data_IF_450711147881
#
_entry.id   IF_450711147881
#
_cell.length_a   1.000
_cell.length_b   1.000
_cell.length_c   1.000
_cell.angle_alpha   90.00
_cell.angle_beta   90.00
_cell.angle_gamma   90.00
#
_symmetry.space_group_name_H-M   'P 1'
#
loop_
_entity.id
_entity.type
_entity.pdbx_description
1 polymer ?
#
# COMPACT_ATOMS: atom_id res chain seq x y z
N UNK A 1 -1.53 -30.21 3.84
CA UNK A 1 -0.22 -30.22 4.34
C UNK A 1 1.02 -29.92 3.65
N UNK A 2 2.11 -29.26 3.79
CA UNK A 2 3.07 -29.39 2.29
C UNK A 2 4.75 -29.28 3.55
N UNK A 3 5.58 -30.12 3.00
CA UNK A 3 7.11 -30.04 3.56
C UNK A 3 7.80 -29.97 2.64
N UNK A 4 8.61 -29.60 2.92
CA UNK A 4 10.24 -29.56 1.59
C UNK A 4 11.83 -29.33 2.62
N UNK A 5 12.85 -29.15 1.49
CA UNK A 5 14.02 -29.25 2.15
C UNK A 5 14.44 -27.39 2.29
N UNK A 6 13.49 -26.80 1.66
CA UNK A 6 14.19 -24.95 1.90
C UNK A 6 12.81 -24.33 1.87
N UNK A 7 13.07 -23.07 2.15
CA UNK A 7 11.97 -22.31 2.74
C UNK A 7 11.55 -22.06 0.71
N UNK A 8 12.54 -21.81 0.16
CA UNK A 8 12.31 -21.58 -1.52
C UNK A 8 10.61 -22.52 -1.66
N UNK A 9 10.90 -23.50 -1.51
CA UNK A 9 9.87 -25.19 -2.24
C UNK A 9 8.66 -25.15 -1.32
N UNK A 10 8.44 -25.08 -0.24
CA UNK A 10 7.84 -24.42 1.23
C UNK A 10 6.55 -23.41 0.68
N UNK A 11 7.54 -22.19 -0.06
CA UNK A 11 6.63 -21.22 -0.36
C UNK A 11 6.23 -21.48 -1.59
N UNK A 12 6.95 -22.40 -2.66
CA UNK A 12 6.27 -22.42 -3.75
C UNK A 12 5.14 -23.26 -3.65
N UNK A 13 5.42 -24.69 -3.00
CA UNK A 13 3.89 -25.07 -2.72
C UNK A 13 2.58 -24.75 -1.91
N UNK A 14 3.07 -23.91 -1.10
CA UNK A 14 2.24 -22.95 -0.40
C UNK A 14 1.37 -22.44 -1.40
N UNK A 15 1.68 -21.86 -2.28
CA UNK A 15 1.51 -20.74 -3.37
C UNK A 15 0.21 -21.33 -4.14
N UNK A 16 1.59 -22.66 -4.86
CA UNK A 16 0.71 -23.90 -6.01
C UNK A 16 -0.48 -24.39 -5.29
N UNK A 17 -0.51 -24.09 -4.34
CA UNK A 17 -1.89 -24.68 -3.23
C UNK A 17 -2.81 -23.67 -3.37
N UNK A 18 -2.69 -22.29 -2.52
CA UNK A 18 -3.82 -21.09 -2.61
C UNK A 18 -3.75 -20.26 -3.30
N UNK A 19 -2.87 -20.04 -4.63
CA UNK A 19 -2.77 -19.33 -5.76
C UNK A 19 -2.17 -18.97 -5.84
N UNK A 20 -1.37 -18.09 -6.86
CA UNK A 20 -0.24 -17.54 -7.29
C UNK A 20 -0.63 -16.08 -8.13
N UNK A 21 -0.06 -15.40 -7.48
CA UNK A 21 -0.06 -13.64 -7.59
C UNK A 21 0.08 -13.71 -9.69
N UNK A 22 -0.66 -12.25 -10.31
CA UNK A 22 -0.35 -12.21 -11.87
C UNK A 22 1.02 -11.60 -12.13
N UNK A 23 1.27 -11.44 -13.08
CA UNK A 23 2.35 -10.30 -12.90
C UNK A 23 1.74 -9.52 -13.52
N UNK A 24 2.54 -8.09 -12.37
CA UNK A 24 2.40 -7.00 -12.37
C UNK A 24 3.11 -6.35 -13.46
N UNK A 25 2.33 -4.97 -14.19
CA UNK A 25 2.23 -4.49 -15.23
C UNK A 25 3.93 -3.65 -15.21
N UNK A 26 4.32 -3.37 -15.53
CA UNK A 26 5.75 -2.35 -15.65
C UNK A 26 5.40 -0.92 -14.98
N UNK A 27 4.51 0.01 -15.80
CA UNK A 27 3.77 0.66 -15.74
C UNK A 27 3.47 0.89 -13.98
N UNK A 28 3.70 -0.09 -12.97
CA UNK A 28 3.04 0.56 -11.93
C UNK A 28 4.66 0.51 -10.58
N UNK A 29 5.95 0.31 -11.37
CA UNK A 29 6.76 -0.24 -10.52
C UNK A 29 7.68 1.46 -10.38
N UNK A 30 7.63 2.47 -10.93
CA UNK A 30 7.85 3.78 -10.59
C UNK A 30 7.23 4.12 -9.23
N UNK A 31 6.96 5.30 -9.21
CA UNK A 31 6.82 6.21 -8.06
C UNK A 31 5.25 6.17 -7.58
N UNK A 32 4.47 6.25 -7.17
CA UNK A 32 3.12 6.33 -6.58
C UNK A 32 2.92 7.45 -5.36
N UNK A 33 1.99 8.40 -5.94
CA UNK A 33 2.36 9.87 -5.18
C UNK A 33 1.09 9.61 -4.71
N UNK A 34 0.38 9.99 -3.21
CA UNK A 34 -0.30 9.93 -2.20
C UNK A 34 -0.04 10.54 -1.13
N UNK A 35 -1.29 11.28 -0.32
CA UNK A 35 -1.75 12.18 0.53
C UNK A 35 -2.80 11.99 1.60
N UNK A 36 -3.04 11.94 2.51
CA UNK A 36 -4.37 12.27 2.95
C UNK A 36 -4.38 13.49 2.94
N UNK A 37 -5.11 14.43 2.55
CA UNK A 37 -6.01 14.43 1.28
C UNK A 37 -5.80 15.13 0.12
N UNK A 38 -5.94 14.82 -0.93
CA UNK A 38 -6.23 15.40 -2.11
C UNK A 38 -7.64 16.22 -2.65
N UNK A 39 -8.43 16.97 -2.72
CA UNK A 39 -9.61 17.37 -2.24
C UNK A 39 -10.46 17.98 -3.19
N UNK A 40 -9.73 17.84 -4.44
CA UNK A 40 -10.07 18.80 -5.98
C UNK A 40 -9.20 18.24 -6.80
N UNK A 41 -9.62 18.38 -7.75
CA UNK A 41 -9.28 18.05 -9.38
C UNK A 41 -7.77 18.89 -9.46
N UNK A 42 -8.03 20.01 -9.29
CA UNK A 42 -6.83 21.38 -9.05
C UNK A 42 -5.71 20.91 -8.17
N UNK A 43 -6.16 20.23 -7.21
CA UNK A 43 -4.96 19.65 -6.34
C UNK A 43 -4.52 18.80 -6.72
N UNK A 44 -4.94 17.36 -7.29
CA UNK A 44 -3.96 16.61 -8.11
C UNK A 44 -3.42 16.92 -9.18
N UNK A 45 -3.96 17.65 -9.88
CA UNK A 45 -3.16 18.44 -11.84
C UNK A 45 -1.73 19.41 -11.17
N UNK A 46 -2.22 20.09 -10.02
CA UNK A 46 -0.87 20.72 -9.43
C UNK A 46 0.34 20.14 -8.95
N UNK A 47 0.27 18.84 -8.26
CA UNK A 47 1.07 17.93 -7.91
C UNK A 47 1.47 17.33 -9.04
N UNK A 48 0.78 16.60 -9.98
CA UNK A 48 1.04 15.98 -11.33
C UNK A 48 2.23 16.79 -12.14
N UNK A 49 1.81 17.91 -12.34
CA UNK A 49 2.09 19.37 -13.40
C UNK A 49 3.44 19.37 -12.60
N UNK A 50 3.77 19.47 -11.11
CA UNK A 50 4.99 19.74 -10.32
C UNK A 50 5.99 18.61 -10.62
N UNK A 51 5.17 17.47 -10.46
CA UNK A 51 6.36 16.44 -10.83
C UNK A 51 6.99 16.44 -12.22
N UNK A 52 5.70 16.26 -13.19
CA UNK A 52 6.48 16.80 -14.66
C UNK A 52 7.37 17.43 -14.85
N UNK A 53 7.47 18.76 -14.20
CA UNK A 53 8.17 20.22 -14.20
C UNK A 53 9.86 19.69 -14.19
N UNK A 54 9.46 18.67 -12.73
CA UNK A 54 10.93 18.26 -12.02
C UNK A 54 11.17 17.32 -12.95
N UNK A 55 10.47 17.03 -13.76
CA UNK A 55 11.29 15.73 -15.09
C UNK A 55 10.98 14.02 -14.47
N UNK A 56 10.11 14.04 -13.41
CA UNK A 56 9.89 13.04 -12.33
C UNK A 56 8.46 12.58 -13.29
N UNK A 57 8.28 10.91 -13.60
CA UNK A 57 7.20 10.69 -13.99
C UNK A 57 6.36 9.90 -12.53
N UNK A 58 5.14 10.22 -12.17
CA UNK A 58 4.06 9.37 -11.62
C UNK A 58 3.81 8.27 -12.63
N UNK A 59 4.19 7.33 -11.84
CA UNK A 59 3.33 5.75 -12.77
C UNK A 59 1.74 5.63 -12.03
N UNK A 60 1.44 6.31 -10.39
CA UNK A 60 0.20 6.36 -9.72
C UNK A 60 -0.03 7.64 -8.83
N UNK A 61 -1.21 7.97 -9.15
CA UNK A 61 -1.41 9.18 -8.32
C UNK A 61 -2.90 8.80 -7.69
N UNK A 62 -3.45 9.17 -6.81
CA UNK A 62 -4.20 8.21 -5.68
C UNK A 62 -5.21 9.33 -5.25
N UNK A 63 -6.61 9.56 -5.33
CA UNK A 63 -7.33 10.50 -4.19
C UNK A 63 -8.05 9.29 -3.75
N UNK A 64 -7.89 9.56 -2.85
CA UNK A 64 -8.13 9.78 -0.93
C UNK A 64 -9.16 9.73 -1.23
N UNK A 65 -9.84 9.45 0.80
CA UNK A 65 -11.40 8.90 1.33
C UNK A 65 -11.88 9.81 1.71
N UNK A 66 -13.22 10.20 1.81
CA UNK A 66 -14.22 11.50 1.15
C UNK A 66 -13.85 12.73 0.10
N UNK A 67 -13.73 12.15 -1.03
CA UNK A 67 -13.96 12.70 -2.49
C UNK A 67 -15.19 12.27 -2.52
N UNK A 68 -16.33 11.62 -1.38
CA UNK A 68 -18.02 11.75 -2.28
C UNK A 68 -18.59 12.30 -1.25
N UNK A 69 -19.95 12.22 -1.44
CA UNK A 69 -21.17 12.82 -0.69
C UNK A 69 -21.34 12.31 0.72
N UNK A 70 -21.64 11.09 0.62
CA UNK A 70 -21.49 10.50 1.73
C UNK A 70 -21.13 9.21 1.80
N UNK A 71 -20.19 8.09 2.50
CA UNK A 71 -19.85 6.96 2.58
C UNK A 71 -20.87 6.09 2.35
N UNK A 72 -20.62 5.54 1.23
CA UNK A 72 -21.65 4.43 0.48
C UNK A 72 -22.19 4.71 -0.60
N UNK A 73 -21.75 6.26 -1.08
CA UNK A 73 -22.25 6.73 -2.20
C UNK A 73 -21.54 5.99 -3.72
N UNK A 74 -19.82 5.90 -3.37
CA UNK A 74 -19.23 5.26 -4.54
C UNK A 74 -19.19 6.11 -5.63
N UNK A 75 -19.44 7.57 -5.11
CA UNK A 75 -19.20 8.61 -6.62
C UNK A 75 -18.35 9.89 -6.17
N UNK A 76 -17.88 10.76 -7.10
CA UNK A 76 -17.20 11.95 -6.53
C UNK A 76 -18.66 12.77 -6.08
N UNK A 77 -18.15 13.62 -5.42
CA UNK A 77 -19.20 15.09 -4.94
C UNK A 77 -18.93 16.13 -5.85
N UNK A 78 -20.15 16.20 -6.63
CA UNK A 78 -20.19 17.32 -7.81
C UNK A 78 -18.79 18.70 -7.31
N UNK A 79 -20.19 19.09 -6.16
CA UNK A 79 -19.61 20.33 -5.26
C UNK A 79 -17.99 20.57 -5.57
N UNK A 80 -16.80 19.66 -5.03
CA UNK A 80 -15.57 19.79 -5.33
C UNK A 80 -14.86 19.02 -6.42
N UNK A 81 -15.43 18.11 -6.75
CA UNK A 81 -14.90 16.92 -8.14
C UNK A 81 -16.16 17.92 -9.53
N UNK A 82 -16.41 18.40 -10.00
CA UNK A 82 -17.38 18.78 -11.41
C UNK A 82 -16.83 17.70 -12.19
N UNK A 83 -17.92 17.35 -13.08
CA UNK A 83 -17.65 15.91 -14.34
C UNK A 83 -16.59 16.97 -15.46
N UNK A 84 -16.63 18.01 -15.78
CA UNK A 84 -16.06 18.80 -16.52
C UNK A 84 -14.23 18.96 -16.01
N UNK A 85 -14.08 19.09 -14.55
CA UNK A 85 -13.15 19.18 -14.30
C UNK A 85 -12.42 17.95 -13.78
N UNK A 86 -13.47 16.88 -13.25
CA UNK A 86 -12.74 15.50 -13.57
C UNK A 86 -12.13 14.67 -14.71
N UNK A 87 -13.08 15.25 -15.38
CA UNK A 87 -12.60 14.24 -17.65
C UNK A 87 -11.54 15.31 -17.55
N UNK A 88 -11.05 16.85 -17.55
CA UNK A 88 -9.78 17.63 -17.36
C UNK A 88 -8.82 17.31 -16.87
N UNK A 89 -9.07 16.52 -15.71
CA UNK A 89 -7.88 15.72 -14.74
C UNK A 89 -7.58 13.93 -15.44
N UNK A 90 -8.49 13.86 -15.81
CA UNK A 90 -8.18 11.95 -16.14
C UNK A 90 -7.39 12.96 -17.44
N UNK A 91 -7.75 13.27 -18.24
CA UNK A 91 -7.35 13.04 -19.76
C UNK A 91 -5.75 13.97 -19.69
N UNK A 92 -5.03 14.77 -18.88
CA UNK A 92 -4.44 15.36 -19.11
C UNK A 92 -3.44 14.38 -17.98
N UNK A 93 -3.81 13.53 -16.90
CA UNK A 93 -2.71 12.45 -16.14
C UNK A 93 -2.51 11.76 -16.82
N UNK A 94 -3.69 10.97 -18.19
CA UNK A 94 -3.35 10.01 -18.95
C UNK A 94 -2.20 10.46 -19.64
N UNK A 95 -2.70 12.01 -20.98
CA UNK A 95 -1.68 12.05 -21.46
C UNK A 95 -0.11 12.31 -20.75
N UNK A 96 0.10 12.57 -19.22
CA UNK A 96 1.27 11.93 -18.59
C UNK A 96 2.15 10.79 -18.51
N UNK A 97 0.96 9.48 -18.73
CA UNK A 97 1.23 8.81 -18.69
C UNK A 97 1.40 8.22 -17.07
N UNK A 98 0.36 8.85 -16.00
CA UNK A 98 -0.01 8.52 -14.87
C UNK A 98 -1.27 8.09 -14.82
N UNK A 99 -1.28 6.67 -14.06
CA UNK A 99 -2.76 5.91 -13.26
C UNK A 99 -3.34 6.97 -12.60
N UNK A 100 -4.31 6.92 -12.16
CA UNK A 100 -5.29 7.35 -11.33
C UNK A 100 -6.19 6.23 -10.47
N UNK A 101 -5.70 6.46 -9.23
CA UNK A 101 -6.32 5.16 -7.96
C UNK A 101 -7.65 5.80 -7.49
N UNK A 102 -8.70 5.58 -6.81
CA UNK A 102 -9.54 6.53 -6.17
C UNK A 102 -9.82 5.45 -4.82
N UNK A 103 -10.19 6.03 -3.79
CA UNK A 103 -10.49 5.19 -2.00
C UNK A 103 -12.02 4.59 -2.61
N UNK A 104 -12.38 3.72 -2.13
CA UNK A 104 -13.22 2.86 -1.97
C UNK A 104 -13.51 2.62 -0.63
N UNK A 105 -14.16 2.53 0.84
CA UNK A 105 -15.02 2.60 1.82
C UNK A 105 -15.88 1.56 1.63
N UNK A 106 -15.99 0.69 2.37
CA UNK A 106 -16.82 -0.22 2.46
C UNK A 106 -18.09 -0.05 3.66
N UNK A 107 -18.18 1.37 4.27
CA UNK A 107 -18.75 1.99 4.86
C UNK A 107 -20.04 2.33 4.32
N UNK A 108 -21.18 2.27 4.67
CA UNK A 108 -22.43 2.96 4.14
C UNK A 108 -23.12 3.81 4.91
N UNK A 109 -23.40 4.95 4.57
CA UNK A 109 -23.81 5.49 5.76
C UNK A 109 -25.19 6.15 5.85
N UNK A 110 -26.11 5.96 6.63
CA UNK A 110 -27.87 6.45 6.95
C UNK A 110 -28.20 7.37 6.04
N UNK A 111 -27.66 8.26 5.91
CA UNK A 111 -27.95 9.84 5.75
C UNK A 111 -27.97 9.92 3.92
N UNK A 112 -26.90 8.77 3.29
CA UNK A 112 -26.88 8.70 1.74
C UNK A 112 -27.88 7.69 1.10
N UNK A 113 -28.48 8.20 0.20
CA UNK A 113 -29.42 7.78 -0.68
C UNK A 113 -29.27 5.74 -0.48
N UNK A 114 -27.86 5.35 -0.87
CA UNK A 114 -27.88 3.93 -0.57
C UNK A 114 -28.46 3.04 0.19
N UNK A 115 -27.94 3.62 1.64
CA UNK A 115 -28.19 2.93 2.80
C UNK A 115 -29.75 1.71 3.34
N UNK A 116 -30.50 2.61 2.76
CA UNK A 116 -31.39 2.11 3.01
C UNK A 116 -32.16 0.92 1.57
N UNK A 117 -31.39 0.93 0.63
CA UNK A 117 -31.77 0.49 -0.62
C UNK A 117 -31.06 -1.06 -0.13
N UNK A 118 -29.69 -1.26 0.35
CA UNK A 118 -28.97 -2.19 0.43
C UNK A 118 -29.45 -2.44 1.47
N UNK A 119 -29.99 -1.98 2.61
CA UNK A 119 -30.12 -2.21 3.65
C UNK A 119 -31.75 -3.59 3.77
N UNK A 120 -32.84 -3.20 2.42
CA UNK A 120 -33.76 -3.98 2.36
C UNK A 120 -33.51 -4.89 1.72
N UNK A 121 -31.90 -5.32 1.13
CA UNK A 121 -31.77 -6.07 0.25
C UNK A 121 -30.93 -7.19 1.04
N UNK A 122 -30.97 -6.62 2.09
CA UNK A 122 -29.68 -7.83 3.11
C UNK A 122 -28.11 -7.73 2.32
N UNK A 123 -27.61 -6.18 2.14
CA UNK A 123 -26.25 -6.31 1.75
C UNK A 123 -25.35 -5.72 2.70
N UNK A 124 -26.33 -5.43 4.01
CA UNK A 124 -25.25 -5.13 4.95
C UNK A 124 -24.69 -6.03 6.05
N UNK A 125 -23.64 -6.12 6.46
CA UNK A 125 -23.80 -6.83 7.93
C UNK A 125 -24.70 -6.50 9.21
N UNK A 126 -25.02 -7.29 9.82
CA UNK A 126 -25.91 -7.56 10.61
C UNK A 126 -25.46 -7.76 12.16
N UNK A 127 -26.04 -7.32 13.21
CA UNK A 127 -25.18 -6.98 14.63
C UNK A 127 -26.74 -8.15 15.24
N UNK A 128 -26.47 -8.44 16.09
CA UNK A 128 -27.26 -9.96 16.68
C UNK A 128 -27.69 -9.13 17.77
N UNK A 129 -27.64 -8.29 18.24
CA UNK A 129 -27.71 -6.84 19.19
C UNK A 129 -27.35 -5.87 19.13
N UNK A 130 -28.32 -4.55 19.76
CA UNK A 130 -27.83 -2.96 19.51
C UNK A 130 -28.43 -2.59 18.05
N UNK A 131 -28.36 -1.67 17.87
CA UNK A 131 -28.20 -1.01 16.38
C UNK A 131 -27.40 -1.43 15.22
N UNK A 132 -28.16 -1.59 14.44
CA UNK A 132 -27.35 -1.64 12.72
C UNK A 132 -26.48 -0.81 12.50
N UNK A 133 -25.25 -0.17 13.24
CA UNK A 133 -24.51 0.28 13.18
C UNK A 133 -23.04 -0.18 13.39
N UNK A 134 -22.55 -0.63 12.39
CA UNK A 134 -21.38 -1.89 12.37
C UNK A 134 -19.87 -0.55 12.33
N UNK A 135 -20.02 1.16 11.58
CA UNK A 135 -19.06 1.76 11.46
C UNK A 135 -19.64 3.58 11.86
N UNK A 136 -18.23 3.71 12.54
CA UNK A 136 -18.97 5.17 13.34
C UNK A 136 -18.09 6.39 12.97
N UNK A 137 -16.76 6.50 11.96
CA UNK A 137 -15.95 7.49 11.88
C UNK A 137 -17.14 8.13 10.40
N UNK A 138 -17.12 9.35 11.19
CA UNK A 138 -17.82 10.56 10.59
C UNK A 138 -18.99 10.47 9.72
N UNK A 139 -20.12 9.55 10.28
CA UNK A 139 -21.23 9.21 10.13
C UNK A 139 -21.10 7.75 10.86
N UNK A 140 -23.04 7.32 10.92
CA UNK A 140 -24.22 6.32 11.67
C UNK A 140 -23.96 5.31 10.25
N UNK A 141 -23.04 4.57 10.20
CA UNK A 141 -22.65 3.59 9.04
C UNK A 141 -23.08 2.37 9.48
N UNK A 142 -23.26 2.19 8.32
CA UNK A 142 -23.27 -0.24 8.31
C UNK A 142 -22.01 -0.52 7.32
N UNK A 143 -22.02 -1.67 7.19
CA UNK A 143 -20.99 -2.11 6.12
C UNK A 143 -20.87 -2.94 5.59
N UNK A 144 -20.61 -2.70 4.44
CA UNK A 144 -21.31 -3.98 3.20
C UNK A 144 -20.65 -5.25 3.12
N UNK A 145 -21.32 -6.39 3.37
CA UNK A 145 -21.54 -7.71 3.34
C UNK A 145 -20.68 -8.57 2.35
N UNK A 146 -19.50 -7.89 1.66
CA UNK A 146 -18.78 -9.10 0.78
C UNK A 146 -18.87 -10.45 0.95
N UNK A 147 -19.29 -10.98 1.77
CA UNK A 147 -19.52 -12.85 1.62
C UNK A 147 -21.08 -12.83 1.08
N UNK A 148 -21.87 -11.69 0.99
CA UNK A 148 -22.94 -11.62 0.02
C UNK A 148 -22.67 -11.52 -1.57
N UNK A 149 -22.99 -12.75 -2.51
CA UNK A 149 -22.86 -12.21 -4.05
C UNK A 149 -23.34 -10.96 -4.40
N UNK A 150 -24.40 -11.04 -3.68
CA UNK A 150 -25.52 -9.59 -4.56
C UNK A 150 -25.25 -8.06 -4.21
N UNK A 151 -23.95 -8.40 -3.03
CA UNK A 151 -23.47 -6.85 -2.44
C UNK A 151 -21.74 -6.88 -3.27
N UNK A 152 -21.19 -8.04 -3.85
CA UNK A 152 -20.39 -7.64 -4.55
C UNK A 152 -21.04 -7.26 -5.40
N UNK A 153 -21.57 -7.78 -6.61
CA UNK A 153 -22.22 -7.14 -7.70
C UNK A 153 -22.64 -5.73 -7.83
N UNK A 154 -23.09 -5.47 -6.24
CA UNK A 154 -24.14 -4.22 -6.33
C UNK A 154 -22.82 -3.07 -6.20
N UNK A 155 -21.48 -3.28 -5.18
CA UNK A 155 -21.05 -2.34 -4.88
C UNK A 155 -20.49 -1.93 -6.20
N UNK A 156 -19.49 -3.42 -7.13
CA UNK A 156 -18.73 -3.09 -8.34
C UNK A 156 -19.68 -2.40 -9.23
N UNK A 157 -20.46 -2.36 -9.45
CA UNK A 157 -21.83 -1.74 -10.65
C UNK A 157 -21.96 -0.34 -10.21
N UNK A 158 -21.90 0.24 -9.11
CA UNK A 158 -21.74 1.60 -8.62
C UNK A 158 -20.21 2.10 -8.68
N UNK A 159 -19.29 1.31 -8.50
CA UNK A 159 -17.76 2.06 -8.92
C UNK A 159 -17.43 1.96 -10.40
N UNK A 160 -17.98 0.90 -11.37
CA UNK A 160 -17.75 0.39 -12.12
C UNK A 160 -18.31 1.80 -12.99
N UNK A 161 -19.65 2.68 -12.42
CA UNK A 161 -20.82 3.21 -13.45
C UNK A 161 -19.95 4.92 -12.90
N UNK A 162 -19.71 5.12 -11.99
CA UNK A 162 -19.20 6.33 -11.19
C UNK A 162 -17.89 6.55 -11.52
N UNK A 163 -16.69 5.29 -11.79
CA UNK A 163 -15.33 5.62 -11.57
C UNK A 163 -14.60 4.86 -12.59
N UNK A 164 -15.02 3.47 -13.22
CA UNK A 164 -14.15 3.08 -14.19
C UNK A 164 -14.72 3.59 -15.46
N UNK A 165 -16.22 3.50 -15.57
CA UNK A 165 -16.38 4.27 -16.98
C UNK A 165 -16.27 5.50 -17.22
N UNK A 166 -15.74 6.27 -16.09
CA UNK A 166 -15.50 7.73 -16.28
C UNK A 166 -13.82 8.00 -16.71
N UNK A 167 -12.94 6.60 -16.53
CA UNK A 167 -11.50 6.72 -16.94
C UNK A 167 -10.81 6.63 -15.74
N UNK A 168 -11.19 6.32 -14.44
CA UNK A 168 -10.26 5.96 -13.24
C UNK A 168 -9.68 4.76 -13.75
N UNK A 169 -8.12 4.52 -13.14
CA UNK A 169 -7.80 3.29 -13.37
C UNK A 169 -7.62 1.74 -12.54
N UNK A 170 -7.58 2.59 -11.22
CA UNK A 170 -7.30 1.97 -10.13
C UNK A 170 -8.20 2.04 -8.93
N UNK A 171 -8.12 0.76 -8.26
CA UNK A 171 -9.24 1.23 -6.77
C UNK A 171 -8.30 0.77 -5.40
N UNK A 172 -8.57 1.86 -4.42
CA UNK A 172 -7.58 1.64 -3.32
C UNK A 172 -9.48 0.74 -2.28
N UNK A 173 -8.94 -0.40 -2.59
CA UNK A 173 -10.00 -0.88 -1.12
C UNK A 173 -10.12 -1.10 0.32
N UNK A 174 -10.14 0.33 0.49
CA UNK A 174 -9.50 0.58 2.33
C UNK A 174 -10.75 0.02 3.86
N UNK A 175 -10.08 0.20 4.65
CA UNK A 175 -10.96 -0.71 5.33
C UNK A 175 -10.99 -2.26 4.94
N UNK A 176 -10.59 -2.48 4.66
CA UNK A 176 -10.51 -3.75 4.11
C UNK A 176 -10.60 -5.34 5.31
N UNK A 177 -10.42 -4.91 6.63
CA UNK A 177 -10.82 -6.03 7.75
C UNK A 177 -11.40 -6.59 7.80
N UNK A 178 -12.59 -5.73 8.10
CA UNK A 178 -13.38 -4.13 7.85
C UNK A 178 -12.85 -3.76 9.30
N UNK A 179 -12.68 -2.41 9.18
CA UNK A 179 -12.89 -1.69 10.51
C UNK A 179 -14.46 -1.76 10.87
N UNK A 180 -14.53 -1.81 12.43
CA UNK A 180 -16.36 -1.96 12.67
C UNK A 180 -15.60 -1.19 14.31
N UNK A 181 -17.09 -0.74 14.72
CA UNK A 181 -17.17 0.20 15.88
C UNK A 181 -16.35 -0.72 16.84
N UNK A 182 -16.78 -1.58 17.05
CA UNK A 182 -15.90 -2.39 18.10
C UNK A 182 -15.09 -3.81 17.73
N UNK A 183 -13.87 -4.58 17.70
CA UNK A 183 -13.74 -6.05 17.48
C UNK A 183 -14.09 -7.04 18.16
N UNK A 184 -16.09 -6.76 18.54
CA UNK A 184 -16.51 -8.00 19.38
C UNK A 184 -17.62 -8.45 17.87
N UNK A 185 -16.38 -9.33 17.69
CA UNK A 185 -16.89 -10.30 16.41
C UNK A 185 -17.57 -11.10 16.91
N UNK A 186 -18.26 -11.77 18.22
CA UNK A 186 -19.91 -11.90 18.67
C UNK A 186 -20.93 -11.42 17.97
N UNK A 187 -20.97 -10.01 17.45
CA UNK A 187 -22.03 -9.20 17.55
C UNK A 187 -22.39 -8.99 15.88
N UNK A 188 -21.23 -9.43 15.00
CA UNK A 188 -21.11 -9.33 13.66
C UNK A 188 -22.12 -10.54 13.15
N UNK A 189 -22.76 -10.31 12.39
CA UNK A 189 -23.25 -11.54 11.33
C UNK A 189 -23.10 -11.59 9.73
N UNK A 190 -22.41 -11.71 8.86
CA UNK A 190 -22.34 -12.22 7.44
C UNK A 190 -23.33 -12.96 7.00
N UNK A 191 -23.29 -13.32 5.10
CA UNK A 191 -23.85 -13.46 4.78
C UNK A 191 -23.86 -15.37 4.71
N UNK A 192 -22.48 -15.43 5.20
CA UNK A 192 -22.10 -16.84 5.05
C UNK A 192 -21.88 -17.57 6.53
N UNK A 193 -22.08 -16.63 7.63
CA UNK A 193 -22.03 -16.98 9.14
C UNK A 193 -22.00 -15.78 9.73
N UNK A 194 -21.93 -16.43 10.95
CA UNK A 194 -21.22 -15.69 12.48
C UNK A 194 -19.60 -14.77 12.23
N UNK A 195 -19.30 -13.48 12.14
CA UNK A 195 -17.93 -13.31 12.16
C UNK A 195 -17.05 -14.15 13.04
N UNK A 196 -17.41 -14.30 13.65
CA UNK A 196 -16.30 -15.86 14.88
C UNK A 196 -16.27 -16.65 14.15
N UNK A 197 -16.78 -17.08 13.25
CA UNK A 197 -16.32 -18.51 12.07
C UNK A 197 -15.63 -17.72 10.90
N UNK A 198 -15.99 -16.88 10.26
CA UNK A 198 -15.53 -16.27 9.16
C UNK A 198 -15.01 -15.09 8.71
N UNK A 199 -14.86 -14.32 9.77
CA UNK A 199 -14.58 -12.79 9.50
C UNK A 199 -13.09 -12.39 9.06
N UNK A 200 -12.28 -13.20 9.32
CA UNK A 200 -10.84 -13.05 8.92
C UNK A 200 -10.65 -13.22 6.58
N UNK A 201 -11.92 -14.13 6.49
CA UNK A 201 -12.21 -13.95 5.28
C UNK A 201 -12.56 -12.98 4.53
N UNK A 202 -13.16 -11.73 5.15
CA UNK A 202 -13.66 -10.56 4.64
C UNK A 202 -12.53 -9.98 3.92
N UNK A 203 -11.22 -9.45 4.04
CA UNK A 203 -10.68 -8.54 3.07
C UNK A 203 -10.60 -9.41 1.62
N UNK A 204 -10.59 -10.28 1.81
CA UNK A 204 -10.68 -11.51 0.45
C UNK A 204 -12.00 -11.51 0.05
N UNK A 205 -12.78 -11.81 0.29
CA UNK A 205 -14.20 -11.27 -0.18
C UNK A 205 -14.06 -9.82 -1.06
N UNK A 206 -13.69 -8.76 -0.05
CA UNK A 206 -13.76 -7.72 -0.93
C UNK A 206 -13.15 -7.30 -1.89
N UNK A 207 -11.87 -8.25 -2.41
CA UNK A 207 -11.14 -8.05 -3.09
C UNK A 207 -11.67 -9.02 -4.28
N UNK A 208 -12.24 -9.94 -3.91
CA UNK A 208 -12.92 -11.00 -5.03
C UNK A 208 -13.86 -10.35 -5.77
N UNK A 209 -14.90 -9.39 -5.12
CA UNK A 209 -15.73 -8.25 -5.87
C UNK A 209 -14.90 -7.41 -6.81
N UNK A 210 -14.06 -6.98 -7.05
CA UNK A 210 -13.33 -5.93 -7.42
C UNK A 210 -12.69 -6.61 -8.39
N UNK A 211 -11.97 -7.59 -8.02
CA UNK A 211 -11.22 -8.40 -9.18
C UNK A 211 -12.04 -9.10 -10.17
N UNK A 212 -13.22 -9.93 -10.18
CA UNK A 212 -14.42 -10.29 -10.98
C UNK A 212 -14.82 -9.16 -11.79
N UNK A 213 -15.07 -8.10 -11.08
CA UNK A 213 -15.80 -7.32 -12.09
C UNK A 213 -14.32 -6.34 -12.99
N UNK A 214 -13.40 -6.54 -12.89
CA UNK A 214 -12.35 -5.86 -13.90
C UNK A 214 -12.20 -7.18 -15.03
N UNK A 215 -11.72 -8.37 -14.39
CA UNK A 215 -11.84 -9.25 -15.27
C UNK A 215 -13.03 -9.72 -16.42
N UNK A 216 -14.37 -9.03 -15.69
CA UNK A 216 -15.34 -9.54 -16.42
C UNK A 216 -15.73 -8.21 -17.94
N UNK A 217 -14.88 -6.81 -17.37
CA UNK A 217 -14.72 -5.59 -18.16
C UNK A 217 -13.43 -6.61 -19.39
N UNK A 218 -12.70 -7.12 -19.07
CA UNK A 218 -11.21 -7.59 -19.88
C UNK A 218 -9.77 -6.87 -19.53
N UNK A 219 -10.09 -6.44 -18.12
CA UNK A 219 -8.98 -5.74 -17.87
C UNK A 219 -7.82 -6.39 -16.88
N UNK A 220 -6.59 -6.46 -17.57
CA UNK A 220 -5.85 -7.28 -17.10
C UNK A 220 -4.53 -6.64 -16.32
N UNK A 221 -4.84 -5.18 -16.68
CA UNK A 221 -3.54 -4.58 -16.12
C UNK A 221 -4.16 -3.82 -14.92
N UNK A 222 -4.10 -3.52 -13.94
CA UNK A 222 -4.62 -3.30 -12.84
C UNK A 222 -3.65 -3.69 -11.31
N UNK A 223 -4.07 -3.01 -10.41
CA UNK A 223 -4.13 -3.64 -8.91
C UNK A 223 -5.44 -3.14 -7.68
N UNK A 224 -5.20 -4.12 -6.77
CA UNK A 224 -6.05 -3.45 -5.82
C UNK A 224 -5.45 -3.18 -4.81
N UNK A 225 -5.38 -1.81 -4.53
CA UNK A 225 -4.73 -1.65 -3.10
C UNK A 225 -5.42 -1.73 -2.12
N UNK A 226 -4.92 -2.84 -0.96
CA UNK A 226 -5.66 -3.14 0.06
C UNK A 226 -5.16 -2.93 1.54
N UNK A 227 -5.42 -3.11 2.75
CA UNK A 227 -5.15 -2.86 4.20
C UNK A 227 -5.20 -4.10 5.09
N UNK A 228 -5.85 -5.05 4.10
CA UNK A 228 -5.86 -6.24 5.30
C UNK A 228 -6.06 -7.33 3.86
N UNK A 229 -5.38 -9.04 4.61
CA UNK A 229 -5.90 -9.97 3.12
C UNK A 229 -6.22 -10.97 3.93
N UNK A 230 -6.33 -12.20 3.42
CA UNK A 230 -6.16 -13.21 3.70
C UNK A 230 -5.71 -14.86 2.77
N UNK A 231 -5.47 -15.85 3.09
CA UNK A 231 -4.96 -17.27 2.35
C UNK A 231 -5.46 -17.20 1.16
N UNK A 232 -4.70 -16.79 0.31
CA UNK A 232 -5.17 -17.23 -1.30
C UNK A 232 -5.27 -15.60 -1.97
N UNK A 233 -5.40 -14.46 -0.93
CA UNK A 233 -6.04 -13.14 -1.46
C UNK A 233 -4.96 -12.79 -3.17
N UNK A 234 -3.46 -12.83 -2.81
CA UNK A 234 -2.72 -12.69 -3.99
C UNK A 234 -3.28 -13.15 -5.17
N UNK A 235 -4.04 -14.19 -5.52
CA UNK A 235 -3.99 -14.36 -6.82
C UNK A 235 -5.62 -13.39 -7.62
N UNK A 236 -5.86 -12.29 -6.62
CA UNK A 236 -6.70 -11.55 -6.99
C UNK A 236 -6.20 -10.02 -7.47
N UNK A 237 -4.73 -9.91 -7.72
CA UNK A 237 -4.09 -9.01 -7.64
C UNK A 237 -4.32 -7.79 -6.28
N UNK A 238 -3.93 -8.56 -5.73
CA UNK A 238 -4.24 -7.80 -4.36
C UNK A 238 -2.68 -7.22 -3.68
N UNK A 239 -2.56 -5.53 -3.60
CA UNK A 239 -1.27 -5.10 -3.16
C UNK A 239 -1.71 -4.74 -2.08
N UNK A 240 -0.90 -5.02 -0.78
CA UNK A 240 -1.36 -4.67 0.73
C UNK A 240 -0.52 -3.83 0.87
N UNK A 241 -0.75 -2.83 2.07
CA UNK A 241 -0.12 -1.76 2.82
C UNK A 241 -0.57 -2.21 4.10
N UNK A 242 0.61 -1.45 5.34
CA UNK A 242 0.35 -2.15 6.29
C UNK A 242 -0.62 -1.11 7.24
N UNK A 243 -1.36 -0.21 6.68
CA UNK A 243 -2.30 0.52 7.40
C UNK A 243 -1.83 1.50 7.84
N UNK A 244 -2.53 2.11 9.15
CA UNK A 244 -2.43 3.37 9.53
C UNK A 244 -1.54 3.46 10.73
N UNK A 245 -0.24 3.23 10.58
CA UNK A 245 1.10 3.33 11.46
C UNK A 245 0.92 4.74 12.13
N UNK A 246 2.24 4.99 13.18
CA UNK A 246 2.99 5.56 13.53
C UNK A 246 3.96 6.08 12.92
N UNK A 247 3.95 7.25 12.83
CA UNK A 247 5.18 7.96 11.97
C UNK A 247 6.39 8.29 13.03
N UNK A 248 7.01 6.94 13.42
CA UNK A 248 8.43 6.86 14.22
C UNK A 248 8.88 5.35 13.82
N UNK A 249 10.25 5.85 14.40
CA UNK A 249 11.35 4.26 13.70
C UNK A 249 11.14 3.41 14.94
N UNK A 250 10.53 3.23 15.87
CA UNK A 250 9.96 1.90 16.40
C UNK A 250 8.93 1.51 15.43
N UNK A 251 7.65 1.84 14.50
CA UNK A 251 6.59 1.54 13.72
C UNK A 251 7.28 1.31 12.39
N UNK A 252 8.87 2.10 11.85
CA UNK A 252 9.28 1.29 11.02
C UNK A 252 10.45 0.29 10.95
N UNK A 253 10.73 -0.15 12.29
CA UNK A 253 11.42 -1.41 12.40
C UNK A 253 10.56 -2.82 12.14
N UNK A 254 9.00 -2.15 12.77
CA UNK A 254 8.13 -3.53 12.81
C UNK A 254 7.46 -3.22 11.36
N UNK A 255 8.01 -2.68 10.44
CA UNK A 255 7.48 -2.61 8.97
C UNK A 255 8.02 -3.38 8.39
N UNK A 256 9.37 -3.06 8.54
CA UNK A 256 10.62 -4.10 7.87
C UNK A 256 10.36 -5.60 8.15
N UNK A 257 10.13 -5.60 9.14
CA UNK A 257 9.63 -7.27 9.96
C UNK A 257 8.17 -7.68 9.17
N UNK A 258 7.01 -6.81 9.19
CA UNK A 258 5.98 -7.20 8.15
C UNK A 258 6.36 -7.56 6.82
N UNK A 259 6.75 -6.88 6.26
CA UNK A 259 7.11 -6.83 4.64
C UNK A 259 7.55 -8.25 4.29
N UNK A 260 8.83 -8.54 5.34
CA UNK A 260 9.43 -10.11 5.24
C UNK A 260 8.17 -11.45 5.62
N UNK A 261 7.73 -11.31 6.19
CA UNK A 261 6.26 -12.33 7.12
C UNK A 261 5.03 -12.06 5.53
N UNK A 262 4.51 -11.32 5.40
CA UNK A 262 3.63 -11.08 4.37
C UNK A 262 4.58 -12.22 2.80
N UNK A 263 5.56 -11.66 2.66
CA UNK A 263 6.44 -12.76 1.10
C UNK A 263 6.11 -13.53 1.98
N UNK A 264 6.84 -14.52 3.40
CA UNK A 264 6.84 -15.51 3.27
C UNK A 264 5.38 -16.15 3.76
N UNK A 265 3.95 -15.52 3.84
CA UNK A 265 2.79 -15.79 3.82
C UNK A 265 1.93 -15.87 2.45
N UNK A 266 2.43 -15.72 1.01
CA UNK A 266 2.65 -15.74 -0.08
C UNK A 266 1.98 -14.59 -0.46
N UNK A 267 2.00 -13.22 -0.05
CA UNK A 267 1.69 -12.14 -0.25
C UNK A 267 2.80 -11.20 -0.77
N UNK A 268 3.31 -11.26 -2.33
CA UNK A 268 4.77 -10.56 -3.06
C UNK A 268 4.25 -9.73 -3.11
N UNK A 269 3.19 -8.95 -3.23
CA UNK A 269 2.67 -7.56 -3.85
C UNK A 269 2.66 -6.29 -1.78
N UNK A 270 3.42 -5.80 -1.94
CA UNK A 270 3.55 -5.57 -0.45
C UNK A 270 3.57 -4.37 -0.46
N UNK A 271 3.71 -3.40 0.56
CA UNK A 271 3.64 -1.84 0.13
C UNK A 271 3.89 -1.18 2.01
N UNK A 272 4.43 0.04 2.15
CA UNK A 272 4.18 0.98 3.37
C UNK A 272 3.43 2.00 3.01
N UNK A 273 3.10 3.29 3.61
CA UNK A 273 3.25 4.38 4.04
C UNK A 273 4.58 4.77 4.50
N UNK A 274 5.41 5.65 2.93
CA UNK A 274 6.86 6.28 3.35
C UNK A 274 6.49 6.91 4.01
N UNK A 275 7.63 7.41 5.61
CA UNK A 275 7.63 7.92 6.49
C UNK A 275 6.41 7.43 7.75
N UNK A 276 5.50 6.58 7.38
CA UNK A 276 4.46 6.32 8.41
C UNK A 276 3.40 7.08 7.75
N UNK A 277 2.39 6.64 8.74
CA UNK A 277 0.76 7.25 8.61
C UNK A 277 0.60 8.73 9.26
N UNK A 278 0.45 8.40 10.07
CA UNK A 278 0.27 9.75 11.68
C UNK A 278 1.90 10.28 11.69
N UNK A 279 2.06 11.87 11.45
CA UNK A 279 2.75 12.46 12.23
C UNK A 279 1.97 13.84 12.76
N UNK A 280 2.51 14.33 13.88
CA UNK A 280 1.85 15.58 14.20
C UNK A 280 2.27 16.95 13.79
N UNK A 281 4.04 16.79 13.30
CA UNK A 281 4.81 17.56 12.56
C UNK A 281 5.29 17.65 12.09
N UNK A 282 4.76 17.84 10.41
CA UNK A 282 5.39 17.48 9.46
C UNK A 282 7.53 18.26 8.94
N UNK A 283 7.02 19.35 10.06
CA UNK A 283 8.52 20.29 9.98
C UNK A 283 9.58 19.87 10.82
N UNK A 284 9.03 18.90 11.68
CA UNK A 284 10.14 17.83 12.84
C UNK A 284 11.40 17.68 12.13
N UNK A 285 12.42 17.86 12.44
CA UNK A 285 13.58 17.13 12.04
C UNK A 285 13.59 15.77 12.43
N UNK A 286 13.09 15.13 13.42
CA UNK A 286 13.32 13.75 13.70
C UNK A 286 12.14 12.99 12.45
N UNK A 287 11.30 13.98 12.38
CA UNK A 287 10.65 13.08 11.40
C UNK A 287 11.01 13.17 9.78
N UNK A 288 11.85 14.33 9.60
CA UNK A 288 12.16 14.32 8.42
C UNK A 288 13.14 13.55 8.11
N UNK A 289 14.37 12.94 9.14
CA UNK A 289 14.91 11.99 9.14
C UNK A 289 14.18 10.46 8.62
N UNK A 290 13.33 10.34 9.91
CA UNK A 290 12.36 8.98 9.90
C UNK A 290 12.26 9.02 8.71
N UNK A 291 11.21 9.98 7.72
CA UNK A 291 11.02 10.10 6.21
C UNK A 291 11.98 9.96 5.23
N UNK A 292 13.49 10.14 5.29
CA UNK A 292 14.54 9.66 4.24
C UNK A 292 14.78 8.36 4.30
N UNK A 293 14.75 8.15 6.11
CA UNK A 293 15.26 6.85 5.91
C UNK A 293 14.52 5.60 5.65
N UNK A 294 12.99 5.91 5.68
CA UNK A 294 11.98 5.21 5.22
C UNK A 294 11.63 5.10 3.64
N UNK A 295 11.74 6.28 3.01
CA UNK A 295 11.92 6.24 1.21
C UNK A 295 13.19 5.80 0.90
N UNK A 296 14.31 5.31 1.75
CA UNK A 296 15.31 4.39 1.37
C UNK A 296 15.24 3.28 1.58
N UNK A 297 14.46 2.59 2.16
CA UNK A 297 13.90 1.46 2.52
C UNK A 297 12.91 1.09 1.26
N UNK A 298 11.70 2.09 1.22
CA UNK A 298 11.13 2.21 0.38
C UNK A 298 11.03 1.86 -1.42
N UNK A 299 12.50 1.83 -1.35
CA UNK A 299 13.10 2.03 -2.73
C UNK A 299 13.15 0.18 -3.03
N UNK A 300 13.42 -0.51 -2.08
CA UNK A 300 13.76 -2.18 -1.90
C UNK A 300 12.50 -2.15 -1.66
N UNK A 301 11.30 -1.91 -1.77
CA UNK A 301 10.98 -2.86 -1.52
C UNK A 301 9.43 -3.03 -2.54
N UNK A 302 8.36 -3.92 -2.60
CA UNK A 302 7.62 -4.33 -3.87
C UNK A 302 7.34 -2.91 -4.55
N UNK A 303 6.38 -2.01 -4.04
CA UNK A 303 6.09 -0.98 -5.10
C UNK A 303 6.73 0.26 -3.80
N UNK A 304 6.62 1.33 -4.85
CA UNK A 304 7.16 2.87 -3.95
C UNK A 304 6.19 3.84 -3.94
N UNK A 305 5.65 3.77 -3.01
CA UNK A 305 4.57 4.47 -2.42
C UNK A 305 4.05 5.64 -1.49
N UNK A 306 4.16 6.54 -1.70
CA UNK A 306 4.56 7.73 -0.86
C UNK A 306 2.88 8.20 -0.46
N UNK A 307 2.42 8.41 1.01
CA UNK A 307 1.36 8.49 1.33
C UNK A 307 1.51 8.68 2.97
N UNK A 308 1.06 9.77 3.44
CA UNK A 308 0.28 9.67 4.89
C UNK A 308 -0.74 10.74 5.49
N UNK A 309 -0.99 10.84 6.84
CA UNK A 309 -1.80 12.08 7.06
C UNK A 309 -1.29 12.92 7.84
N UNK A 310 -0.39 14.10 7.17
CA UNK A 310 1.25 14.68 8.02
C UNK A 310 0.34 15.87 9.02
N UNK A 311 0.54 16.13 10.33
CA UNK A 311 0.11 17.29 10.74
C UNK A 311 0.96 18.62 10.48
N UNK A 312 0.98 19.67 11.40
CA UNK A 312 -0.05 20.17 12.16
C UNK A 312 -1.44 19.98 11.03
N UNK A 313 -2.74 19.77 11.20
CA UNK A 313 -3.77 19.69 10.67
C UNK A 313 -4.31 21.06 10.85
N UNK A 314 -3.60 22.30 10.47
CA UNK A 314 -4.14 23.72 10.38
C UNK A 314 -4.41 24.64 9.00
N UNK A 315 -4.84 23.50 8.14
CA UNK A 315 -5.01 23.84 6.35
C UNK A 315 -7.22 23.69 7.29
N UNK A 316 -7.62 24.87 6.96
CA UNK A 316 -8.86 25.02 6.82
C UNK A 316 -9.58 24.14 5.58
N UNK A 317 -10.84 22.98 6.40
CA UNK A 317 -11.59 22.46 5.11
C UNK A 317 -12.00 23.71 4.53
N UNK A 318 -12.60 22.82 3.62
CA UNK A 318 -13.36 23.38 2.21
C UNK A 318 -14.56 24.20 2.76
N UNK A 319 -15.44 23.39 3.55
CA UNK A 319 -16.44 23.74 3.85
C UNK A 319 -16.59 23.28 5.09
N UNK A 320 -17.98 23.83 6.10
CA UNK A 320 -18.21 23.57 6.93
C UNK A 320 -19.39 22.93 7.95
N UNK A 321 -19.58 22.09 6.66
CA UNK A 321 -21.11 20.98 7.02
C UNK A 321 -20.71 19.71 7.34
N UNK A 322 -21.11 19.17 8.02
CA UNK A 322 -20.97 17.79 8.36
C UNK A 322 -20.72 16.78 7.75
N UNK A 323 -20.86 16.74 6.42
CA UNK A 323 -21.18 15.85 5.02
C UNK A 323 -20.66 16.20 3.77
N UNK A 324 -20.00 15.78 2.75
CA UNK A 324 -19.37 16.25 1.36
C UNK A 324 -18.14 15.95 1.17
N UNK A 325 -17.19 16.33 0.19
CA UNK A 325 -15.93 15.96 -0.44
C UNK A 325 -15.14 16.93 0.82
N UNK A 326 -15.65 18.38 1.12
CA UNK A 326 -14.70 19.52 1.86
C UNK A 326 -14.77 19.47 3.16
N UNK A 327 -15.70 18.54 3.98
CA UNK A 327 -16.04 19.45 5.77
C UNK A 327 -14.59 18.50 6.15
N UNK A 328 -14.05 17.13 5.54
CA UNK A 328 -12.97 16.36 6.23
C UNK A 328 -12.03 17.30 6.16
N UNK A 329 -10.82 17.44 7.15
CA UNK A 329 -9.83 18.00 7.08
C UNK A 329 -8.90 17.11 6.49
N UNK A 330 -7.50 18.33 5.70
CA UNK A 330 -6.34 17.11 5.03
C UNK A 330 -5.12 17.48 5.89
N UNK A 331 -4.48 16.74 5.51
CA UNK A 331 -2.93 16.92 6.59
C UNK A 331 -2.03 17.74 5.29
N UNK A 332 -1.05 18.50 5.70
CA UNK A 332 -0.34 18.78 5.01
C UNK A 332 0.96 18.20 3.74
N UNK A 333 1.11 18.87 2.95
CA UNK A 333 1.81 18.40 1.78
C UNK A 333 3.41 17.34 1.98
N UNK A 334 2.74 16.05 0.82
CA UNK A 334 3.71 14.98 1.01
C UNK A 334 3.92 14.76 0.04
N UNK A 335 4.82 15.54 -0.87
CA UNK A 335 5.28 15.24 -2.06
C UNK A 335 6.97 15.67 -1.68
N UNK A 336 7.97 14.79 -2.46
CA UNK A 336 9.36 15.20 -2.22
C UNK A 336 9.73 16.18 -2.43
N UNK A 337 9.06 17.60 -2.65
CA UNK A 337 9.66 18.60 -2.17
C UNK A 337 9.15 19.64 -1.32
N UNK A 338 8.41 19.16 -0.58
CA UNK A 338 7.86 19.52 1.05
C UNK A 338 8.61 19.68 2.19
N UNK A 339 9.84 19.22 1.82
CA UNK A 339 10.76 18.81 2.96
C UNK A 339 12.11 19.10 3.13
N UNK A 340 12.18 20.16 2.27
CA UNK A 340 13.38 20.93 2.49
C UNK A 340 14.24 20.71 1.40
N UNK A 341 15.62 21.16 0.94
CA UNK A 341 16.19 20.87 -0.26
C UNK A 341 17.00 19.90 -0.38
N UNK A 342 17.63 19.14 1.11
CA UNK A 342 18.29 18.49 1.59
C UNK A 342 17.77 17.16 1.42
N UNK A 343 16.24 16.96 2.25
CA UNK A 343 15.61 15.71 1.69
C UNK A 343 15.04 15.55 0.25
N UNK A 344 14.54 16.47 -0.44
CA UNK A 344 14.34 16.27 -1.58
C UNK A 344 15.86 15.79 -2.51
N UNK A 345 16.97 16.23 -2.34
CA UNK A 345 17.91 15.99 -3.37
C UNK A 345 18.37 14.58 -2.81
N UNK A 346 18.00 13.84 -1.72
CA UNK A 346 18.58 12.58 -0.96
C UNK A 346 16.60 11.79 -1.73
N UNK A 347 15.61 12.23 -1.73
CA UNK A 347 14.62 11.00 -2.12
C UNK A 347 14.60 11.75 -3.60
N UNK A 348 15.61 12.49 -4.00
CA UNK A 348 15.63 12.16 -5.82
C UNK A 348 16.75 11.31 -5.99
N UNK A 349 17.80 11.25 -5.59
CA UNK A 349 18.77 10.62 -5.79
C UNK A 349 18.41 9.21 -5.65
N UNK A 350 17.27 8.61 -4.07
CA UNK A 350 16.95 7.35 -4.05
C UNK A 350 15.65 7.10 -5.13
N UNK A 351 15.23 8.06 -5.99
CA UNK A 351 14.16 7.48 -6.94
C UNK A 351 14.45 7.11 -8.54
N UNK A 352 15.99 8.02 -8.68
CA UNK A 352 16.82 7.65 -9.67
C UNK A 352 17.46 5.95 -8.84
N UNK A 353 17.88 5.50 -7.93
CA UNK A 353 18.49 4.11 -7.92
C UNK A 353 16.90 3.08 -8.41
N UNK A 354 15.82 3.52 -8.04
CA UNK A 354 14.34 3.02 -7.81
C UNK A 354 14.04 2.55 -9.59
N UNK A 355 14.02 3.97 -10.14
CA UNK A 355 13.83 3.63 -11.73
C UNK A 355 14.86 3.13 -12.62
N UNK A 356 16.03 3.06 -11.97
CA UNK A 356 17.42 2.10 -12.47
C UNK A 356 16.92 0.50 -12.14
N UNK A 357 16.00 0.27 -11.41
CA UNK A 357 15.93 -1.39 -11.20
C UNK A 357 14.63 -2.02 -11.81
N UNK A 358 13.95 -1.40 -12.40
CA UNK A 358 12.93 -1.34 -12.91
C UNK A 358 12.67 -3.10 -13.64
N UNK A 359 13.61 -2.87 -14.14
CA UNK A 359 13.82 -4.16 -15.05
C UNK A 359 14.15 -5.12 -14.64
N UNK A 360 14.92 -5.16 -13.00
CA UNK A 360 15.34 -6.05 -11.93
C UNK A 360 14.22 -6.50 -11.37
N UNK A 361 13.30 -5.38 -10.98
CA UNK A 361 11.70 -6.02 -10.19
C UNK A 361 10.99 -6.35 -10.80
N UNK A 362 10.28 -5.81 -12.67
CA UNK A 362 9.88 -6.80 -13.33
C UNK A 362 10.32 -7.88 -13.30
N UNK A 363 11.54 -8.54 -13.59
CA UNK A 363 11.91 -9.48 -12.79
C UNK A 363 11.64 -10.57 -12.04
N UNK A 364 11.50 -9.94 -10.87
CA UNK A 364 11.07 -10.13 -9.37
C UNK A 364 9.28 -10.54 -9.57
N UNK A 365 8.92 -9.83 -10.50
CA UNK A 365 7.60 -9.65 -10.43
C UNK A 365 7.12 -10.99 -10.87
N UNK A 366 7.72 -11.41 -12.34
CA UNK A 366 7.24 -12.66 -13.02
C UNK A 366 8.25 -13.85 -12.43
N UNK A 367 8.77 -13.83 -11.81
CA UNK A 367 9.02 -14.95 -10.23
C UNK A 367 8.34 -15.39 -9.54
N UNK A 368 7.65 -14.44 -9.09
CA UNK A 368 6.74 -14.46 -8.01
C UNK A 368 5.32 -14.85 -8.82
N UNK A 369 4.91 -14.51 -9.69
CA UNK A 369 4.31 -14.95 -10.62
C UNK A 369 4.03 -16.44 -11.22
N UNK A 370 5.37 -17.05 -11.20
CA UNK A 370 5.52 -18.52 -11.73
C UNK A 370 5.45 -19.33 -10.93
N UNK A 371 6.77 -18.98 -9.17
CA UNK A 371 6.93 -19.61 -8.20
C UNK A 371 6.55 -19.50 -7.01
N UNK A 372 5.79 -18.11 -6.74
CA UNK A 372 5.20 -17.71 -5.38
C UNK A 372 6.04 -16.69 -4.49
N UNK A 373 7.63 -16.48 -4.83
CA UNK A 373 8.45 -16.05 -4.46
C UNK A 373 8.58 -14.60 -3.93
N UNK A 374 8.62 -14.28 -2.91
CA UNK A 374 8.48 -13.21 -2.59
C UNK A 374 9.49 -12.28 -2.90
N UNK A 375 9.09 -10.76 -3.15
CA UNK A 375 10.42 -9.64 -3.23
C UNK A 375 10.94 -9.21 -2.35
N UNK A 376 10.99 -9.12 -1.22
CA UNK A 376 11.07 -8.67 -0.09
C UNK A 376 11.30 -10.39 0.82
N UNK A 377 12.35 -10.82 1.01
CA UNK A 377 12.55 -12.29 1.30
C UNK A 377 13.75 -11.98 2.91
N UNK A 378 13.20 -13.11 3.76
CA UNK A 378 13.98 -13.34 4.64
C UNK A 378 15.38 -13.43 5.03
N UNK A 379 16.29 -13.50 5.43
CA UNK A 379 18.17 -14.29 5.30
C UNK A 379 17.86 -15.53 4.69
N UNK A 380 17.19 -16.34 5.92
CA UNK A 380 16.73 -17.94 5.74
C UNK A 380 16.36 -18.35 4.49
N UNK A 381 15.20 -17.37 3.86
CA UNK A 381 14.82 -17.87 2.23
C UNK A 381 16.48 -17.79 1.61
N UNK A 382 17.17 -17.13 1.81
CA UNK A 382 18.25 -16.82 0.42
C UNK A 382 19.35 -17.65 0.87
N UNK A 383 19.29 -18.03 2.06
CA UNK A 383 20.23 -18.54 3.00
C UNK A 383 19.95 -19.80 3.91
N UNK A 384 19.06 -20.88 3.61
CA UNK A 384 18.81 -21.68 4.72
C UNK A 384 19.63 -22.86 5.25
N UNK A 385 21.38 -22.56 5.26
CA UNK A 385 22.12 -23.39 5.96
C UNK A 385 23.01 -22.46 6.53
N UNK A 386 22.65 -21.34 6.47
CA UNK A 386 23.14 -20.19 7.57
C UNK A 386 22.38 -20.28 8.89
N UNK A 387 22.88 -20.97 9.83
CA UNK A 387 21.92 -20.54 11.20
C UNK A 387 21.77 -18.73 11.85
N UNK A 388 22.71 -18.10 11.42
CA UNK A 388 22.75 -16.74 11.35
C UNK A 388 21.74 -16.29 10.67
N UNK A 389 21.14 -16.56 9.56
CA UNK A 389 20.40 -16.13 8.94
C UNK A 389 18.92 -16.02 8.83
N UNK A 390 18.88 -17.30 10.04
CA UNK A 390 17.27 -17.29 10.80
C UNK A 390 17.31 -16.38 11.95
N UNK A 391 18.32 -15.63 12.05
CA UNK A 391 17.78 -14.93 13.83
C UNK A 391 17.89 -13.22 13.48
N UNK A 392 17.99 -12.87 12.05
CA UNK A 392 17.92 -11.56 11.45
C UNK A 392 16.97 -10.49 10.71
N UNK A 393 16.21 -10.50 11.54
CA UNK A 393 15.13 -9.51 10.95
C UNK A 393 14.70 -8.12 10.67
N UNK A 394 16.42 -7.83 10.82
CA UNK A 394 16.71 -6.03 10.86
C UNK A 394 17.42 -5.78 9.14
N UNK A 395 17.23 -7.25 8.42
CA UNK A 395 17.85 -6.82 7.26
C UNK A 395 17.40 -8.16 6.58
N UNK A 396 17.42 -7.70 4.98
CA UNK A 396 16.56 -8.56 4.37
C UNK A 396 17.41 -8.63 2.68
N UNK A 397 16.62 -9.49 1.78
CA UNK A 397 17.37 -9.77 0.34
C UNK A 397 16.03 -8.92 -0.37
N UNK A 398 15.89 -8.06 -1.02
CA UNK A 398 15.71 -7.79 -2.17
C UNK A 398 15.56 -8.73 -3.07
N UNK A 399 15.24 -9.73 -3.76
CA UNK A 399 15.12 -10.68 -4.37
C UNK A 399 16.31 -11.23 -3.96
N UNK A 400 16.89 -12.23 -4.98
CA UNK A 400 18.41 -12.53 -5.07
C UNK A 400 19.40 -12.14 -4.46
N UNK A 401 19.53 -10.64 -4.96
CA UNK A 401 20.92 -10.20 -5.68
C UNK A 401 21.24 -8.93 -4.60
N UNK A 402 19.87 -8.50 -3.92
CA UNK A 402 20.19 -7.05 -3.17
C UNK A 402 20.08 -7.31 -1.42
N UNK A 403 20.90 -7.72 -0.59
CA UNK A 403 21.11 -7.67 0.77
C UNK A 403 20.83 -6.40 1.24
N UNK A 404 19.74 -5.64 2.01
CA UNK A 404 19.18 -4.24 1.99
C UNK A 404 19.26 -4.86 4.22
N UNK A 405 20.43 -3.64 4.43
CA UNK A 405 20.34 -3.04 6.08
C UNK A 405 19.67 -1.69 6.34
N UNK A 406 18.31 -1.43 5.91
CA UNK A 406 18.00 -0.26 6.96
C UNK A 406 18.74 0.30 7.94
N UNK A 407 18.34 1.83 7.91
CA UNK A 407 18.75 2.55 8.94
C UNK A 407 17.66 2.62 10.24
N UNK A 408 17.26 2.03 11.04
CA UNK A 408 16.41 1.98 12.19
C UNK A 408 16.36 2.52 13.06
N UNK A 409 17.14 3.48 13.61
CA UNK A 409 17.64 4.04 14.72
C UNK A 409 17.75 5.57 14.34
N UNK A 410 17.38 6.79 14.65
CA UNK A 410 17.32 8.05 14.93
C UNK A 410 18.76 8.18 15.56
N UNK A 411 19.17 9.23 14.88
CA UNK A 411 20.84 9.88 14.47
C UNK A 411 21.94 8.95 14.28
N UNK A 412 21.79 7.80 13.73
CA UNK A 412 22.59 7.32 13.37
C UNK A 412 23.31 7.08 12.23
N UNK A 413 24.75 6.85 12.25
CA UNK A 413 25.86 7.34 11.33
C UNK A 413 26.05 6.57 10.80
N UNK A 414 26.27 4.95 11.30
CA UNK A 414 26.63 4.21 10.70
C UNK A 414 26.08 2.58 10.49
N UNK A 415 25.65 1.87 10.47
CA UNK A 415 24.99 0.29 10.56
C UNK A 415 26.24 -0.86 11.02
N UNK A 416 26.05 -1.54 11.81
CA UNK A 416 26.43 -2.90 11.78
C UNK A 416 25.19 -3.88 10.67
N UNK A 417 26.13 -4.91 10.19
CA UNK A 417 25.19 -5.77 9.32
C UNK A 417 25.75 -7.31 9.09
N UNK A 418 25.30 -8.14 9.02
CA UNK A 418 25.62 -9.04 8.82
C UNK A 418 25.38 -9.77 6.96
N UNK A 419 26.89 -10.24 6.73
CA UNK A 419 26.89 -10.64 5.01
C UNK A 419 27.07 -11.70 5.33
N UNK A 420 26.57 -12.88 4.42
CA UNK A 420 26.94 -14.21 4.12
C UNK A 420 27.90 -14.55 3.81
N UNK A 421 28.65 -15.56 3.76
CA UNK A 421 29.68 -16.06 2.47
C UNK A 421 29.50 -15.84 0.80
N UNK A 422 30.46 -15.35 0.50
CA UNK A 422 30.08 -15.15 -0.93
C UNK A 422 30.58 -13.68 -1.26
N UNK A 423 30.60 -12.94 -2.40
CA UNK A 423 30.67 -11.96 -3.28
C UNK A 423 30.00 -10.63 -2.99
N UNK A 424 30.38 -9.96 -2.04
CA UNK A 424 28.90 -8.50 -2.18
C UNK A 424 30.25 -7.46 -2.27
N UNK A 425 29.54 -6.40 -3.63
CA UNK A 425 29.48 -5.06 -3.62
C UNK A 425 28.58 -3.93 -2.89
N UNK A 426 29.41 -3.52 -2.26
CA UNK A 426 28.61 -1.90 -1.92
C UNK A 426 28.23 -1.19 -3.07
N UNK A 427 26.69 -0.60 -3.08
CA UNK A 427 26.10 0.10 -3.64
C UNK A 427 26.36 1.24 -4.15
N UNK A 428 26.92 1.79 -3.09
CA UNK A 428 27.55 3.00 -2.96
C UNK A 428 28.77 3.61 -3.19
N UNK A 429 29.74 2.88 -1.86
CA UNK A 429 31.28 2.95 -2.53
C UNK A 429 31.76 2.21 -3.61
N UNK A 430 31.14 1.04 -3.94
CA UNK A 430 31.47 0.38 -5.17
C UNK A 430 32.41 -1.41 -4.52
N UNK A 431 32.88 -1.01 -2.77
CA UNK A 431 34.36 -1.50 -3.00
C UNK A 431 33.08 -3.14 -3.00
N UNK A 432 33.92 -3.83 -2.82
CA UNK A 432 33.71 -5.55 -3.21
C UNK A 432 34.27 -6.20 -1.90
N UNK A 433 33.56 -7.18 -1.35
CA UNK A 433 34.05 -7.53 -0.04
C UNK A 433 33.63 -8.92 -0.36
N UNK A 434 34.99 -10.04 -0.42
CA UNK A 434 34.68 -11.21 -0.32
C UNK A 434 34.73 -12.30 0.54
N UNK A 435 34.16 -13.33 1.09
CA UNK A 435 33.91 -13.45 2.28
C UNK A 435 33.69 -15.34 2.44
N UNK A 436 34.96 -15.88 2.65
CA UNK A 436 34.87 -17.49 2.70
C UNK A 436 33.86 -17.92 3.79
N UNK A 437 33.27 -17.01 4.60
CA UNK A 437 32.52 -17.53 5.63
C UNK A 437 31.86 -16.11 6.11
N UNK A 438 30.35 -16.41 6.58
CA UNK A 438 29.81 -15.16 7.50
C UNK A 438 30.33 -14.46 7.88
N UNK A 439 30.05 -12.56 8.14
CA UNK A 439 30.66 -12.23 8.83
C UNK A 439 29.73 -10.78 9.28
N UNK A 440 30.00 -10.46 10.63
CA UNK A 440 29.08 -9.03 10.49
C UNK A 440 30.22 -7.72 10.40
N UNK A 441 29.73 -6.70 9.84
CA UNK A 441 30.43 -5.68 9.81
C UNK A 441 29.85 -3.97 9.91
N UNK A 442 30.89 -3.50 10.18
CA UNK A 442 30.20 -2.01 10.43
C UNK A 442 30.60 -1.01 9.29
N UNK A 443 29.30 -0.66 8.90
CA UNK A 443 29.40 0.24 7.84
C UNK A 443 29.15 1.97 7.72
N UNK A 444 29.69 2.77 6.84
CA UNK A 444 29.34 4.05 6.90
C UNK A 444 27.48 4.11 6.78
N UNK A 445 26.87 4.60 7.25
CA UNK A 445 25.30 4.67 6.88
C UNK A 445 24.85 6.30 7.33
N UNK A 446 25.64 7.33 6.77
CA UNK A 446 25.19 8.99 6.60
C UNK A 446 23.54 9.13 6.52
N UNK A 447 22.96 9.98 6.52
CA UNK A 447 21.46 10.73 6.18
C UNK A 447 21.28 10.09 4.70
N UNK A 448 21.78 10.35 3.59
CA UNK A 448 21.86 10.08 2.07
C UNK A 448 22.22 8.88 2.11
N UNK A 449 23.19 8.22 2.68
CA UNK A 449 23.19 6.56 2.52
C UNK A 449 22.48 5.10 3.38
N UNK A 450 21.77 4.49 2.71
CA UNK A 450 21.25 3.19 3.13
C UNK A 450 22.04 2.14 2.86
N UNK A 451 22.71 1.31 3.95
CA UNK A 451 23.42 0.09 3.36
C UNK A 451 22.99 -0.74 2.76
N UNK A 452 23.82 -1.04 1.55
CA UNK A 452 22.71 -1.92 0.39
C UNK A 452 24.00 -2.50 -0.34
N UNK A 453 24.03 -4.29 -0.43
CA UNK A 453 25.03 -4.83 -1.70
C UNK A 453 24.21 -5.41 -2.10
N UNK A 454 24.94 -5.92 -3.48
CA UNK A 454 24.97 -6.43 -4.57
C UNK A 454 25.75 -7.79 -4.92
N UNK A 455 25.07 -9.04 -4.53
CA UNK A 455 25.60 -10.06 -4.90
C UNK A 455 26.26 -10.05 -6.56
N UNK A 456 27.52 -10.34 -6.65
CA UNK A 456 28.30 -10.42 -8.15
C UNK A 456 29.48 -11.32 -7.82
#
# INVERSE_FOLDING_TARGET
>A
MTVADTPKQLVENYTACVGRTPVMSDDFLGLWQCKLRYRTPEEVLSVARKYKELGIKLDVIVIDFFHWPYQGEWKFDDTYWPEDKIKAMLDELHEMGTKVMVSVWPSVDKRGETFYEMDRKGLLVTTDYGSQQTYDYQGDCGTTDFFNPEAQEYVWNRCKKNYLDRGVDLFWLDNSEPDLVSYDFNNYRYYTGRATKVSCEYPKKYVEAFFKGMEAEGKTDYVNLVRSAWVGSQKYRTLVWTGDVQSNFIAFKDQVVAGQNMGLAGIPWWTTDIGGFMTENVFDPEFVELLIRWYQYGVFCPIFRMHGDRGPFDIEPLDNRDFGGGYLHTGQPNELWSYGDEAYNIMRKYLDVRLSMKDYISGLMKEAAENGSPLIRTMFYEFPDDEKCWNNPEQFMFGPDYLVAPVLTAGATERTLYLPAGKWQNLESKEIIELSEGKEITVPAPLDVIPVFKRV
#
